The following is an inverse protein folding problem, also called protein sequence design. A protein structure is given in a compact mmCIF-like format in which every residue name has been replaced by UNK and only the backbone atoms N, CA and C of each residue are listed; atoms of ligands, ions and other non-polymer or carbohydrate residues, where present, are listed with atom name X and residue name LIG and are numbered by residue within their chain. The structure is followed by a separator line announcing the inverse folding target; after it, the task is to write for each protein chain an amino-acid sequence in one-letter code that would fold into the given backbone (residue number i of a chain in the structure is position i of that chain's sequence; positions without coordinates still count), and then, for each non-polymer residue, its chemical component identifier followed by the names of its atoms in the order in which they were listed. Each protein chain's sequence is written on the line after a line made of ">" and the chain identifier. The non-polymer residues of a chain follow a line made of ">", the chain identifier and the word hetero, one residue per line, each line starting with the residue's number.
data_IF_023886945048
#
_entry.id   IF_023886945048
#
_cell.length_a   1.000
_cell.length_b   1.000
_cell.length_c   1.000
_cell.angle_alpha   90.00
_cell.angle_beta   90.00
_cell.angle_gamma   90.00
#
_symmetry.space_group_name_H-M   'P 1'
#
loop_
_entity.id
_entity.type
_entity.pdbx_description
1 polymer ?
#
# COMPACT_ATOMS: atom_id res chain seq x y z
N UNK A 1 8.68 9.35 -14.41
CA UNK A 1 8.02 8.38 -12.91
C UNK A 1 6.94 8.57 -12.24
N UNK A 2 6.08 7.42 -12.01
CA UNK A 2 4.60 7.03 -11.59
C UNK A 2 4.95 8.05 -10.53
N UNK A 3 3.59 8.12 -9.81
CA UNK A 3 3.50 9.09 -8.42
C UNK A 3 3.30 7.64 -7.36
N UNK A 4 3.28 8.25 -6.14
CA UNK A 4 3.01 6.51 -5.44
C UNK A 4 1.74 6.51 -5.14
N UNK A 5 0.96 7.39 -5.05
CA UNK A 5 -0.44 7.25 -5.49
C UNK A 5 -1.00 6.95 -7.08
N UNK A 6 -0.50 7.00 -8.26
CA UNK A 6 -0.90 6.15 -9.45
C UNK A 6 -0.80 4.58 -8.97
N UNK A 7 0.97 4.45 -8.19
CA UNK A 7 1.22 2.79 -7.84
C UNK A 7 -0.27 2.36 -6.99
N UNK A 8 -0.76 3.21 -5.84
CA UNK A 8 -1.54 2.95 -5.15
C UNK A 8 -3.44 2.50 -6.45
N UNK A 9 -3.51 2.92 -6.58
CA UNK A 9 -5.08 2.97 -7.89
C UNK A 9 -5.36 2.00 -8.93
N UNK A 10 -3.83 1.50 -9.13
CA UNK A 10 -3.06 0.28 -10.20
C UNK A 10 -3.61 -0.70 -10.46
N UNK A 11 -3.72 -1.65 -8.52
CA UNK A 11 -3.91 -2.47 -7.76
C UNK A 11 -5.83 -2.55 -7.55
N UNK A 12 -6.67 -1.52 -7.31
CA UNK A 12 -7.88 -1.04 -7.61
C UNK A 12 -8.23 -1.34 -8.70
N UNK A 13 -7.77 -0.39 -9.66
CA UNK A 13 -8.27 -0.29 -11.40
C UNK A 13 -8.15 -1.64 -11.46
N UNK A 14 -7.05 -2.62 -11.75
CA UNK A 14 -6.67 -3.59 -12.16
C UNK A 14 -8.30 -4.83 -11.22
N UNK A 15 -8.91 -4.86 -10.41
CA UNK A 15 -9.53 -5.70 -9.31
C UNK A 15 -10.94 -5.31 -9.82
N UNK A 16 -11.47 -4.10 -10.15
CA UNK A 16 -12.33 -3.44 -10.73
C UNK A 16 -12.65 -3.81 -11.99
N UNK A 17 -11.59 -3.90 -13.08
CA UNK A 17 -11.66 -4.34 -14.38
C UNK A 17 -11.39 -5.58 -14.59
N UNK A 18 -11.04 -6.10 -13.77
CA UNK A 18 -11.11 -7.73 -13.94
C UNK A 18 -12.73 -7.69 -13.52
N UNK A 19 -13.05 -7.79 -12.67
CA UNK A 19 -14.63 -7.91 -12.34
C UNK A 19 -15.42 -7.41 -13.56
N UNK A 20 -15.42 -6.55 -14.04
CA UNK A 20 -15.85 -6.13 -15.35
C UNK A 20 -16.09 -6.89 -16.10
N UNK A 21 -14.50 -7.21 -16.61
CA UNK A 21 -14.57 -8.43 -17.70
C UNK A 21 -14.97 -9.75 -17.67
N UNK A 22 -14.90 -10.13 -16.15
CA UNK A 22 -15.91 -11.50 -15.61
C UNK A 22 -17.08 -11.35 -15.86
N UNK A 23 -17.76 -9.99 -15.68
CA UNK A 23 -19.36 -9.69 -15.95
C UNK A 23 -19.79 -9.73 -17.58
N UNK A 24 -19.09 -9.19 -17.90
CA UNK A 24 -18.97 -9.10 -19.73
C UNK A 24 -18.99 -10.60 -20.44
N UNK A 25 -17.59 -11.25 -19.74
CA UNK A 25 -17.78 -13.06 -20.37
C UNK A 25 -19.36 -13.72 -19.92
N UNK A 26 -19.52 -13.57 -18.89
CA UNK A 26 -20.94 -14.25 -18.62
C UNK A 26 -21.80 -13.76 -19.63
N UNK A 27 -21.72 -12.44 -19.89
CA UNK A 27 -22.97 -11.92 -20.77
C UNK A 27 -23.08 -12.73 -22.08
N UNK A 28 -21.59 -12.69 -22.46
CA UNK A 28 -21.43 -12.97 -23.99
C UNK A 28 -21.34 -14.57 -23.58
N UNK A 29 -21.43 -15.53 -23.03
CA UNK A 29 -21.69 -16.44 -22.70
C UNK A 29 -22.90 -17.03 -22.99
N UNK A 30 -23.97 -16.11 -21.87
CA UNK A 30 -25.17 -16.44 -22.30
C UNK A 30 -26.11 -15.91 -23.06
N UNK A 31 -25.76 -15.02 -24.12
CA UNK A 31 -25.95 -15.00 -25.13
C UNK A 31 -25.65 -15.78 -26.28
N UNK A 32 -24.40 -16.50 -26.20
CA UNK A 32 -23.75 -17.69 -27.29
C UNK A 32 -24.61 -18.85 -26.84
N UNK A 33 -25.49 -18.95 -25.65
CA UNK A 33 -25.98 -20.31 -25.24
C UNK A 33 -27.45 -20.43 -25.78
N UNK A 34 -27.87 -18.84 -25.63
CA UNK A 34 -29.19 -18.44 -26.31
C UNK A 34 -29.08 -18.41 -28.47
N UNK A 35 -28.33 -17.95 -28.46
CA UNK A 35 -27.79 -18.45 -30.08
C UNK A 35 -27.81 -19.55 -30.78
N UNK A 36 -27.10 -20.88 -30.03
CA UNK A 36 -27.05 -22.15 -29.82
C UNK A 36 -28.41 -22.84 -30.12
N UNK A 37 -29.49 -21.94 -29.07
CA UNK A 37 -30.60 -22.82 -28.96
C UNK A 37 -31.68 -22.16 -30.27
N UNK A 38 -31.01 -21.56 -30.86
CA UNK A 38 -32.07 -20.96 -32.02
C UNK A 38 -31.86 -22.27 -33.33
N UNK A 39 -31.06 -23.18 -32.98
CA UNK A 39 -30.65 -23.93 -34.41
C UNK A 39 -30.47 -23.52 -35.43
N UNK A 40 -30.45 -22.76 -35.67
CA UNK A 40 -29.57 -21.45 -36.92
C UNK A 40 -28.27 -21.56 -37.34
N UNK A 41 -27.23 -22.47 -36.62
CA UNK A 41 -26.36 -22.78 -36.90
C UNK A 41 -25.91 -24.43 -37.43
N UNK A 42 -25.23 -24.56 -38.81
CA UNK A 42 -24.63 -25.76 -38.65
C UNK A 42 -23.89 -26.92 -37.63
N UNK A 43 -23.81 -28.26 -37.85
CA UNK A 43 -22.70 -29.09 -36.99
C UNK A 43 -21.71 -28.47 -36.46
N UNK A 44 -20.55 -27.99 -37.51
CA UNK A 44 -19.66 -27.70 -37.53
C UNK A 44 -19.34 -26.41 -36.53
N UNK A 45 -20.30 -25.40 -37.04
CA UNK A 45 -20.75 -24.06 -36.43
C UNK A 45 -21.31 -24.03 -35.38
N UNK A 46 -21.83 -25.09 -34.76
CA UNK A 46 -22.79 -25.20 -33.51
C UNK A 46 -21.10 -25.95 -32.21
N UNK A 47 -20.62 -27.07 -32.88
CA UNK A 47 -19.16 -27.54 -31.87
C UNK A 47 -18.15 -26.26 -32.17
N UNK A 48 -17.85 -25.19 -32.69
CA UNK A 48 -17.09 -23.93 -32.88
C UNK A 48 -17.28 -23.39 -31.46
N UNK A 49 -19.40 -23.07 -31.48
CA UNK A 49 -19.64 -21.98 -30.59
C UNK A 49 -19.90 -22.66 -28.88
N UNK A 50 -19.92 -24.12 -28.92
CA UNK A 50 -19.48 -24.57 -27.69
C UNK A 50 -18.26 -24.64 -26.97
N UNK A 51 -17.40 -24.64 -28.07
CA UNK A 51 -15.52 -24.58 -27.55
C UNK A 51 -15.45 -23.23 -27.39
N UNK A 52 -16.12 -22.38 -28.40
CA UNK A 52 -16.11 -21.11 -27.57
C UNK A 52 -16.61 -20.54 -26.03
N UNK A 53 -17.91 -21.19 -25.88
CA UNK A 53 -18.25 -21.26 -24.36
C UNK A 53 -17.42 -21.63 -23.79
N UNK A 54 -17.18 -22.90 -24.10
CA UNK A 54 -16.57 -23.40 -23.01
C UNK A 54 -14.97 -23.08 -22.45
N UNK A 55 -14.25 -21.94 -23.68
CA UNK A 55 -13.02 -21.18 -23.44
C UNK A 55 -13.75 -20.14 -22.58
N UNK A 56 -14.35 -19.41 -22.97
CA UNK A 56 -15.03 -18.17 -22.06
C UNK A 56 -15.34 -18.34 -20.69
N UNK A 57 -15.82 -19.79 -20.01
CA UNK A 57 -16.19 -20.06 -19.00
C UNK A 57 -15.01 -20.60 -17.91
N UNK A 58 -14.15 -21.16 -18.37
CA UNK A 58 -12.49 -21.86 -18.11
C UNK A 58 -11.81 -20.05 -18.24
N UNK A 59 -11.74 -19.12 -18.50
CA UNK A 59 -11.81 -17.69 -18.40
C UNK A 59 -12.07 -17.31 -17.48
N UNK A 60 -13.34 -17.20 -17.43
CA UNK A 60 -14.36 -16.54 -16.48
C UNK A 60 -13.76 -17.08 -14.81
N UNK A 61 -13.21 -19.10 -14.50
CA UNK A 61 -12.94 -19.33 -13.63
C UNK A 61 -11.67 -19.21 -13.20
N UNK A 62 -10.89 -18.90 -13.56
CA UNK A 62 -9.59 -18.49 -13.65
C UNK A 62 -9.02 -17.38 -13.45
N UNK A 63 -9.94 -16.15 -13.73
CA UNK A 63 -10.34 -14.83 -13.38
C UNK A 63 -11.14 -14.34 -12.28
N UNK A 64 -11.70 -15.16 -11.67
CA UNK A 64 -12.54 -15.06 -10.09
C UNK A 64 -11.49 -15.69 -9.34
N UNK A 65 -10.70 -17.08 -9.53
CA UNK A 65 -9.81 -17.48 -8.92
C UNK A 65 -8.64 -16.32 -8.55
N UNK A 66 -8.19 -15.54 -9.59
CA UNK A 66 -6.98 -14.70 -9.39
C UNK A 66 -7.37 -13.53 -8.65
N UNK A 67 -8.57 -13.15 -9.01
CA UNK A 67 -9.15 -11.73 -8.28
C UNK A 67 -9.38 -12.49 -6.56
N UNK A 68 -9.57 -13.62 -6.55
CA UNK A 68 -9.71 -13.50 -4.89
C UNK A 68 -8.26 -14.34 -4.11
N UNK A 69 -7.06 -14.68 -5.14
CA UNK A 69 -5.79 -14.93 -4.66
C UNK A 69 -5.18 -13.08 -3.89
N UNK A 70 -5.69 -12.64 -5.37
CA UNK A 70 -5.03 -11.30 -5.10
C UNK A 70 -5.81 -10.10 -3.50
N UNK A 71 -7.03 -10.91 -3.44
CA UNK A 71 -7.80 -9.72 -2.17
C UNK A 71 -6.96 -10.84 -1.20
N UNK A 72 -7.16 -11.82 -0.95
CA UNK A 72 -6.29 -12.62 0.18
C UNK A 72 -5.03 -11.87 0.61
N UNK A 73 -4.39 -11.99 -0.40
CA UNK A 73 -2.81 -11.60 -0.14
C UNK A 73 -2.90 -9.72 -0.33
N UNK A 74 -4.02 -9.12 -0.77
CA UNK A 74 -4.54 -7.37 0.16
C UNK A 74 -4.16 -7.45 1.56
N UNK A 75 -5.22 -8.43 1.92
CA UNK A 75 -5.68 -8.90 3.27
C UNK A 75 -4.82 -8.60 4.15
N UNK A 76 -3.90 -10.17 4.10
CA UNK A 76 -2.77 -10.60 4.61
C UNK A 76 -1.85 -9.22 4.42
N UNK A 77 -1.49 -8.68 3.22
CA UNK A 77 -0.87 -7.30 3.61
C UNK A 77 -1.04 -6.34 4.30
N UNK A 78 -2.34 -6.06 4.46
CA UNK A 78 -3.00 -5.06 5.36
C UNK A 78 -2.87 -5.04 6.75
N UNK A 79 -3.19 -6.41 7.19
CA UNK A 79 -3.08 -7.03 8.66
C UNK A 79 -1.69 -7.05 8.82
N UNK A 80 -0.60 -7.42 8.19
CA UNK A 80 0.97 -7.37 8.83
C UNK A 80 1.28 -6.03 8.60
N UNK A 81 0.55 -5.22 7.75
CA UNK A 81 1.07 -3.61 7.99
C UNK A 81 0.88 -3.18 9.44
N UNK A 82 -0.78 -3.67 9.70
CA UNK A 82 -1.06 -2.85 10.83
C UNK A 82 -0.33 -3.54 12.19
N UNK A 83 0.02 -4.45 12.41
CA UNK A 83 0.63 -5.41 13.29
C UNK A 83 2.31 -5.19 13.22
N UNK A 84 2.91 -4.55 12.37
CA UNK A 84 4.29 -4.04 12.39
C UNK A 84 3.91 -2.34 12.57
N UNK A 85 3.09 -1.49 11.89
CA UNK A 85 2.66 -0.29 12.68
C UNK A 85 2.72 -0.05 14.38
N UNK A 86 1.82 -1.19 14.67
CA UNK A 86 1.69 -1.14 15.92
C UNK A 86 2.91 -1.48 16.87
N UNK A 87 3.80 -2.30 16.53
CA UNK A 87 4.72 -2.99 17.03
C UNK A 87 5.99 -1.52 16.71
N UNK A 88 6.06 -0.73 16.14
CA UNK A 88 6.40 0.22 15.78
C UNK A 88 6.01 1.21 16.76
N UNK A 89 4.92 1.52 16.69
CA UNK A 89 4.46 2.51 17.90
C UNK A 89 4.19 2.06 19.61
N UNK A 90 4.78 0.70 19.66
CA UNK A 90 4.37 0.03 20.91
C UNK A 90 6.74 0.24 21.58
N UNK A 91 7.09 0.29 20.60
CA UNK A 91 8.41 0.40 20.36
C UNK A 91 9.17 1.13 20.51
N UNK A 92 10.79 1.07 20.62
CA UNK A 92 11.43 2.07 20.49
C UNK A 92 11.08 3.39 19.71
N UNK A 93 10.91 2.76 18.63
CA UNK A 93 10.49 4.37 17.37
C UNK A 93 8.80 5.24 18.08
N UNK A 94 7.77 4.51 19.17
CA UNK A 94 6.98 5.75 19.07
C UNK A 94 7.49 6.00 20.18
N UNK A 95 8.70 6.02 21.33
CA UNK A 95 8.46 6.19 22.38
C UNK A 95 10.10 7.62 22.23
N UNK A 96 9.94 7.57 20.84
CA UNK A 96 11.03 9.13 20.51
C UNK A 96 10.82 10.11 20.87
N UNK A 97 11.84 10.81 21.45
CA UNK A 97 11.84 12.47 22.18
C UNK A 97 11.67 13.96 20.78
N UNK A 98 10.88 15.08 21.10
CA UNK A 98 11.14 15.26 19.99
C UNK A 98 11.78 15.95 18.80
N UNK A 99 12.80 16.04 19.57
CA UNK A 99 14.09 16.09 18.11
C UNK A 99 14.34 15.00 17.65
N UNK A 100 14.26 13.61 17.87
CA UNK A 100 14.42 12.53 17.66
C UNK A 100 12.89 12.53 16.35
N UNK A 101 12.34 12.68 16.89
CA UNK A 101 11.14 12.18 16.01
C UNK A 101 10.89 13.41 14.62
N UNK A 102 11.57 14.82 14.56
CA UNK A 102 11.67 15.27 13.95
C UNK A 102 12.85 14.65 12.95
N UNK A 103 14.28 14.47 13.53
CA UNK A 103 15.03 13.61 13.10
C UNK A 103 14.74 12.58 11.96
N UNK A 104 14.04 12.08 12.36
CA UNK A 104 13.27 10.55 12.04
C UNK A 104 12.39 11.33 10.48
N UNK A 105 11.65 12.14 10.73
CA UNK A 105 10.90 12.82 10.05
C UNK A 105 11.81 13.43 8.61
N UNK A 106 12.93 13.74 9.19
CA UNK A 106 14.00 14.47 8.14
C UNK A 106 14.36 13.49 7.27
N UNK A 107 14.43 11.95 7.55
CA UNK A 107 14.74 11.06 6.84
C UNK A 107 14.02 10.73 5.72
N UNK A 108 12.67 11.11 6.34
CA UNK A 108 11.58 10.58 4.78
C UNK A 108 11.21 12.10 4.28
N UNK A 109 11.22 12.94 4.99
CA UNK A 109 10.85 14.37 3.96
C UNK A 109 11.33 15.58 4.54
N UNK A 110 12.34 15.62 3.57
CA UNK A 110 13.58 16.33 4.31
C UNK A 110 13.21 17.83 3.66
N UNK A 111 12.69 17.78 2.17
CA UNK A 111 12.33 18.91 1.22
C UNK A 111 10.86 19.03 2.12
N UNK A 112 9.86 18.47 2.72
CA UNK A 112 8.95 19.52 3.33
C UNK A 112 9.67 20.16 4.54
N UNK A 113 10.45 19.80 5.84
CA UNK A 113 11.19 20.58 6.90
C UNK A 113 11.58 21.79 6.64
N UNK A 114 12.12 22.02 5.20
CA UNK A 114 12.82 23.03 5.13
C UNK A 114 11.79 23.64 4.37
N UNK A 115 10.54 23.85 3.77
CA UNK A 115 9.36 24.63 3.43
C UNK A 115 8.78 25.58 4.99
N UNK A 116 9.29 24.91 6.02
CA UNK A 116 8.49 25.61 7.15
C UNK A 116 9.44 26.28 7.74
N UNK A 117 9.89 28.04 7.40
CA UNK A 117 10.60 28.79 7.73
C UNK A 117 10.57 29.69 8.74
N UNK A 118 9.26 28.93 9.68
CA UNK A 118 8.67 29.59 11.24
C UNK A 118 7.92 28.75 11.34
N UNK A 119 8.42 28.05 12.12
CA UNK A 119 7.02 26.91 12.63
C UNK A 119 6.36 27.45 13.74
N UNK A 120 4.79 27.40 13.81
CA UNK A 120 4.53 27.89 14.93
C UNK A 120 4.29 26.50 16.06
N UNK A 121 3.67 26.47 16.89
CA UNK A 121 3.35 26.13 18.21
C UNK A 121 2.47 24.71 17.36
N UNK A 122 1.28 25.49 16.71
CA UNK A 122 0.78 24.37 16.33
C UNK A 122 0.77 23.25 14.95
N UNK A 123 2.05 24.04 14.43
CA UNK A 123 2.55 23.19 13.37
C UNK A 123 3.40 22.43 14.09
N UNK A 124 4.58 22.94 15.12
CA UNK A 124 4.82 21.58 15.69
C UNK A 124 4.29 20.37 16.21
N UNK A 125 3.54 20.95 16.90
CA UNK A 125 2.36 19.94 17.59
C UNK A 125 2.02 18.95 16.83
N UNK A 126 1.68 19.21 15.25
CA UNK A 126 1.23 18.45 14.44
C UNK A 126 2.01 17.62 13.69
N UNK A 127 3.49 18.28 13.53
CA UNK A 127 4.46 17.17 12.69
C UNK A 127 5.01 16.13 13.78
N UNK A 128 4.86 16.85 15.08
CA UNK A 128 5.61 15.18 16.23
C UNK A 128 4.39 14.10 16.53
N UNK A 129 3.24 14.75 15.83
CA UNK A 129 2.30 13.64 16.26
C UNK A 129 1.43 13.24 14.46
N UNK A 130 0.63 13.72 13.93
CA UNK A 130 0.12 13.17 12.54
C UNK A 130 1.22 12.42 11.42
N UNK A 131 2.02 14.23 11.61
CA UNK A 131 3.32 13.19 10.28
C UNK A 131 4.06 12.75 10.59
N UNK A 132 4.37 12.58 11.87
CA UNK A 132 5.27 10.96 12.35
C UNK A 132 4.38 10.04 12.34
N UNK A 133 3.38 9.87 12.99
CA UNK A 133 2.25 8.29 12.50
C UNK A 133 2.44 8.21 11.41
N UNK A 134 1.94 9.37 10.11
CA UNK A 134 2.50 8.88 8.68
C UNK A 134 3.30 8.21 8.37
N UNK A 135 4.81 9.32 8.93
CA UNK A 135 6.02 8.65 8.40
C UNK A 135 6.36 6.63 9.00
N UNK A 136 5.92 6.80 10.37
CA UNK A 136 5.71 5.58 10.83
C UNK A 136 5.03 4.32 10.27
N UNK A 137 3.62 5.00 9.37
CA UNK A 137 2.71 3.95 8.73
C UNK A 137 3.57 3.91 7.66
N UNK A 138 3.97 4.66 6.41
CA UNK A 138 4.96 4.70 5.35
C UNK A 138 6.08 3.34 5.48
N UNK A 139 7.06 3.65 6.55
CA UNK A 139 7.70 2.57 7.10
C UNK A 139 7.55 0.93 7.03
N UNK A 140 6.38 1.39 7.78
CA UNK A 140 5.21 0.18 8.35
C UNK A 140 5.04 -0.46 7.15
N UNK A 141 4.29 -0.17 5.96
CA UNK A 141 3.53 -0.24 4.44
C UNK A 141 4.89 -0.74 3.81
N UNK A 142 5.91 -0.20 3.34
CA UNK A 142 7.06 -0.74 2.79
C UNK A 142 7.62 -2.12 3.53
N UNK A 143 7.74 -2.40 4.68
CA UNK A 143 8.17 -3.34 5.47
C UNK A 143 6.99 -4.53 5.12
N UNK A 144 6.41 -4.41 5.16
CA UNK A 144 4.53 -5.22 5.05
C UNK A 144 5.27 -5.60 3.43
N UNK A 145 5.10 -4.76 2.54
CA UNK A 145 5.91 -5.34 1.09
C UNK A 145 6.99 -5.91 0.62
N UNK A 146 8.10 -5.52 1.55
CA UNK A 146 9.56 -6.19 0.93
C UNK A 146 10.00 -6.91 1.94
N UNK A 147 9.73 -6.82 3.67
CA UNK A 147 10.24 -7.66 4.46
C UNK A 147 9.64 -8.98 4.42
N UNK A 148 10.51 -10.25 4.68
CA UNK A 148 10.02 -11.05 5.11
C UNK A 148 10.18 -11.95 6.77
N UNK A 149 10.34 -10.95 6.97
CA UNK A 149 10.49 -11.25 8.72
C UNK A 149 9.26 -11.25 9.47
N UNK A 150 9.54 -11.71 10.90
CA UNK A 150 8.01 -11.46 11.33
C UNK A 150 7.83 -10.20 11.50
N UNK A 151 6.27 -9.78 11.76
CA UNK A 151 6.16 -8.25 11.81
C UNK A 151 7.17 -7.29 13.44
N UNK A 152 7.06 -8.25 14.07
CA UNK A 152 7.55 -7.78 15.48
C UNK A 152 9.41 -7.37 15.19
N UNK A 153 10.11 -8.16 14.51
CA UNK A 153 10.93 -8.25 13.68
C UNK A 153 11.30 -6.94 12.71
N UNK A 154 10.66 -7.53 11.92
CA UNK A 154 10.69 -5.95 10.71
C UNK A 154 10.54 -4.67 12.00
N UNK A 155 9.74 -4.51 12.56
CA UNK A 155 10.03 -3.44 13.63
C UNK A 155 11.01 -2.97 13.90
N UNK A 156 11.76 -4.35 14.73
CA UNK A 156 12.82 -3.86 15.59
C UNK A 156 14.17 -3.86 14.74
N UNK A 157 13.70 -4.40 13.08
CA UNK A 157 14.93 -4.11 12.59
C UNK A 157 14.91 -3.21 12.21
N UNK A 158 13.47 -2.33 11.84
CA UNK A 158 13.50 -0.66 11.48
C UNK A 158 13.94 0.47 12.74
N UNK A 159 13.60 -0.14 13.53
CA UNK A 159 14.61 0.41 15.21
C UNK A 159 15.79 0.64 14.96
N UNK A 160 16.74 -0.80 14.98
CA UNK A 160 17.83 -0.70 14.97
C UNK A 160 18.68 0.11 13.99
N UNK A 161 18.17 0.05 12.67
CA UNK A 161 18.15 0.92 11.58
C UNK A 161 18.63 2.48 11.73
N UNK A 162 17.12 2.74 12.42
CA UNK A 162 17.17 4.55 12.92
C UNK A 162 18.26 4.49 13.59
N UNK A 163 18.39 3.76 14.80
CA UNK A 163 19.43 4.07 15.89
C UNK A 163 21.03 3.87 15.17
N UNK A 164 21.44 3.00 14.49
CA UNK A 164 22.81 3.40 13.98
C UNK A 164 22.83 4.64 12.95
N UNK A 165 22.11 4.82 12.26
CA UNK A 165 22.03 6.20 11.47
C UNK A 165 21.58 7.30 12.58
N UNK A 166 21.15 7.45 13.52
CA UNK A 166 20.99 8.72 14.76
C UNK A 166 21.41 9.62 14.76
N UNK A 167 22.99 9.61 15.25
CA UNK A 167 23.62 10.63 15.38
C UNK A 167 24.28 11.29 13.67
N UNK A 168 23.86 10.61 12.76
CA UNK A 168 23.93 11.20 11.06
C UNK A 168 22.65 12.13 11.11
N UNK A 169 21.35 11.43 11.57
CA UNK A 169 19.95 11.72 11.31
C UNK A 169 20.05 13.17 11.98
N UNK A 170 20.54 13.63 13.46
CA UNK A 170 20.29 13.92 14.50
C UNK A 170 20.95 15.82 13.83
N UNK A 171 22.06 15.28 12.98
CA UNK A 171 22.95 16.74 12.71
C UNK A 171 22.37 17.02 11.24
N UNK A 172 21.81 16.19 10.50
CA UNK A 172 21.39 16.53 9.23
C UNK A 172 19.65 17.72 9.82
N UNK A 173 19.07 17.07 10.59
CA UNK A 173 17.94 17.99 11.25
C UNK A 173 18.36 18.74 12.32
N UNK A 174 19.55 18.92 12.58
CA UNK A 174 20.10 20.38 13.79
C UNK A 174 19.06 21.61 13.77
N UNK A 175 19.63 21.97 11.88
CA UNK A 175 18.93 23.31 11.67
C UNK A 175 17.50 23.38 11.94
N UNK A 176 16.67 22.33 11.76
CA UNK A 176 14.91 22.72 11.89
C UNK A 176 14.84 22.10 13.35
N UNK A 177 15.33 21.36 14.05
CA UNK A 177 15.43 21.21 15.54
C UNK A 177 15.51 22.71 16.54
N UNK A 178 17.03 23.50 15.98
CA UNK A 178 17.15 24.77 16.35
C UNK A 178 15.62 25.89 16.25
N UNK A 179 15.62 25.31 14.73
CA UNK A 179 14.05 26.20 14.57
C UNK A 179 13.03 26.39 15.33
N UNK A 180 12.48 25.07 15.38
CA UNK A 180 11.69 24.52 16.62
C UNK A 180 11.71 24.64 18.15
N UNK A 181 12.75 24.68 18.41
CA UNK A 181 13.21 24.62 19.56
C UNK A 181 12.20 25.27 21.10
N UNK A 182 11.78 26.66 20.45
CA UNK A 182 10.72 27.03 21.20
C UNK A 182 9.43 26.65 21.76
N UNK A 183 9.44 25.37 20.53
CA UNK A 183 7.77 24.97 20.88
C UNK A 183 8.04 23.37 21.17
N UNK A 184 8.94 22.92 21.36
CA UNK A 184 9.93 21.61 21.71
C UNK A 184 8.97 21.00 23.00
N UNK A 185 9.33 22.21 23.88
CA UNK A 185 9.01 22.17 25.52
C UNK A 185 7.83 21.96 25.95
#
# INVERSE_FOLDING_TARGET
>A
MKSPQEIAKRPLESADEQRRIATNTKRAITVLRGIAAYEILDAAESESMYRCIGLLEEMTTRLKKSVEIKKAAEKQRAERHTAILAHMKAGPLGSLTPPERIAYLARHSASYLSTLKQPSKDTVKRLLSQDFDEALSDEAYQLARTSELAPQLAAAHAASQFQEQQPQLMRAAQAHIEAMGPHLA
#
